data_IF_976457723927
#
_entry.id   IF_976457723927
#
_cell.length_a   1.000
_cell.length_b   1.000
_cell.length_c   1.000
_cell.angle_alpha   90.00
_cell.angle_beta   90.00
_cell.angle_gamma   90.00
#
_symmetry.space_group_name_H-M   'P 1'
#
loop_
_entity.id
_entity.type
_entity.pdbx_description
1 polymer ?
#
# COMPACT_ATOMS: atom_id res chain seq x y z
N UNK A 1 3.30 14.04 26.36
CA UNK A 1 2.62 14.85 25.51
C UNK A 1 1.47 13.93 24.67
N UNK A 2 0.39 13.78 25.11
CA UNK A 2 -0.60 13.15 23.92
C UNK A 2 -1.02 14.16 22.79
N UNK A 3 -0.01 13.18 21.54
CA UNK A 3 -0.98 13.46 20.14
C UNK A 3 -1.62 12.42 19.99
N UNK A 4 -2.74 12.81 20.30
CA UNK A 4 -3.97 12.34 19.38
C UNK A 4 -3.55 11.38 18.48
N UNK A 5 -3.76 10.14 18.34
CA UNK A 5 -3.44 9.41 16.82
C UNK A 5 -5.17 9.62 16.07
N UNK A 6 -5.01 10.39 15.35
CA UNK A 6 -5.66 10.41 14.27
C UNK A 6 -5.47 8.89 13.76
N UNK A 7 -5.89 7.79 13.90
CA UNK A 7 -5.64 6.79 13.47
C UNK A 7 -6.17 6.38 11.59
N UNK A 8 -5.20 6.79 11.01
CA UNK A 8 -5.51 6.85 9.56
C UNK A 8 -5.93 5.38 9.12
N UNK A 9 -7.01 5.21 8.65
CA UNK A 9 -7.62 3.70 8.62
C UNK A 9 -6.71 3.23 7.78
N UNK A 10 -6.46 1.80 7.78
CA UNK A 10 -5.87 1.05 7.32
C UNK A 10 -5.93 1.04 5.92
N UNK A 11 -7.20 1.06 5.18
CA UNK A 11 -7.61 1.06 3.98
C UNK A 11 -6.78 2.66 3.23
N UNK A 12 -6.99 4.14 3.86
CA UNK A 12 -6.31 5.04 3.62
C UNK A 12 -5.01 4.72 3.67
N UNK A 13 -4.27 4.86 4.51
CA UNK A 13 -2.84 4.44 4.88
C UNK A 13 -2.70 3.38 3.34
N UNK A 14 -3.04 2.78 3.10
CA UNK A 14 -2.92 1.81 1.72
C UNK A 14 -2.91 2.32 0.53
N UNK A 15 -4.32 3.52 0.39
CA UNK A 15 -4.66 4.05 -0.77
C UNK A 15 -2.95 5.26 -0.98
N UNK A 16 -2.60 5.57 0.35
CA UNK A 16 -1.52 6.59 0.16
C UNK A 16 -0.68 6.33 -0.09
N UNK A 17 -0.12 5.08 0.16
CA UNK A 17 1.33 4.64 -0.01
C UNK A 17 1.37 4.21 -1.50
N UNK A 18 0.48 3.59 -1.87
CA UNK A 18 0.12 2.78 -3.23
C UNK A 18 0.17 4.49 -4.07
N UNK A 19 -0.45 5.23 -4.07
CA UNK A 19 -0.36 6.83 -4.82
C UNK A 19 1.13 7.39 -4.78
N UNK A 20 1.92 7.56 -3.54
CA UNK A 20 3.22 7.99 -3.35
C UNK A 20 3.81 6.73 -4.39
N UNK A 21 4.03 5.30 -4.29
CA UNK A 21 4.79 4.93 -5.40
C UNK A 21 4.39 4.91 -6.78
N UNK A 22 3.29 5.17 -7.03
CA UNK A 22 3.04 5.70 -8.11
C UNK A 22 3.72 6.85 -8.85
N UNK A 23 3.33 8.14 -8.19
CA UNK A 23 3.74 9.00 -8.30
C UNK A 23 5.59 9.07 -8.34
N UNK A 24 6.23 8.41 -7.40
CA UNK A 24 7.31 7.98 -7.20
C UNK A 24 8.22 7.26 -8.61
N UNK A 25 7.65 6.41 -9.22
CA UNK A 25 7.84 5.46 -10.02
C UNK A 25 7.45 6.66 -11.79
N UNK A 26 6.71 7.05 -11.59
CA UNK A 26 6.32 8.38 -12.70
C UNK A 26 7.45 8.79 -12.95
N UNK A 27 7.87 9.66 -11.58
CA UNK A 27 8.89 10.65 -11.43
C UNK A 27 10.59 10.37 -11.93
N UNK A 28 10.60 8.84 -11.46
CA UNK A 28 11.52 8.27 -12.04
C UNK A 28 11.99 7.88 -13.15
N UNK A 29 10.84 7.41 -13.43
CA UNK A 29 10.81 7.17 -15.39
C UNK A 29 10.82 8.82 -16.34
N UNK A 30 10.09 9.60 -15.98
CA UNK A 30 10.48 10.67 -16.62
C UNK A 30 11.68 11.97 -16.42
N UNK A 31 12.50 11.44 -15.18
CA UNK A 31 13.84 11.85 -15.35
C UNK A 31 14.96 11.19 -15.63
N UNK A 32 15.81 11.34 -17.01
CA UNK A 32 16.98 10.99 -16.89
C UNK A 32 18.00 10.80 -15.98
N UNK A 33 18.11 10.49 -14.32
CA UNK A 33 18.82 9.96 -13.51
C UNK A 33 19.96 8.71 -13.92
N UNK A 34 20.26 8.59 -14.86
CA UNK A 34 20.55 7.29 -15.36
C UNK A 34 22.40 7.45 -14.97
N UNK A 35 22.94 6.90 -14.37
CA UNK A 35 24.48 6.62 -13.64
C UNK A 35 24.66 7.33 -12.67
N UNK A 36 23.63 8.31 -11.92
CA UNK A 36 23.44 9.65 -10.66
C UNK A 36 23.70 8.44 -9.39
N UNK A 37 24.48 8.66 -8.39
CA UNK A 37 24.21 8.05 -6.79
C UNK A 37 22.54 8.53 -6.66
N UNK A 38 22.17 9.72 -7.38
CA UNK A 38 20.95 9.77 -6.77
C UNK A 38 19.54 8.82 -7.71
N UNK A 39 19.68 8.32 -8.52
CA UNK A 39 18.95 7.38 -9.12
C UNK A 39 19.56 5.93 -8.50
N UNK A 40 20.64 4.85 -7.93
CA UNK A 40 20.30 4.42 -7.24
C UNK A 40 19.65 4.66 -5.86
N UNK A 41 19.34 5.70 -5.28
CA UNK A 41 19.32 5.98 -4.02
C UNK A 41 17.49 5.98 -4.82
N UNK A 42 16.56 6.28 -5.40
CA UNK A 42 15.47 6.49 -5.76
C UNK A 42 15.46 5.13 -5.91
N UNK A 43 15.80 4.46 -6.76
CA UNK A 43 15.54 3.04 -6.94
C UNK A 43 15.40 1.97 -5.89
N UNK A 44 16.10 1.99 -4.82
CA UNK A 44 16.18 1.35 -3.64
C UNK A 44 15.05 1.73 -2.63
N UNK A 45 14.54 3.16 -3.35
CA UNK A 45 13.42 3.59 -2.31
C UNK A 45 12.30 3.48 -3.15
N UNK A 46 12.01 3.30 -4.15
CA UNK A 46 10.56 2.41 -5.10
C UNK A 46 10.63 1.15 -4.51
N UNK A 47 11.40 0.55 -4.31
CA UNK A 47 11.69 -0.91 -4.03
C UNK A 47 11.42 -1.44 -2.51
N UNK A 48 11.83 -0.58 -1.91
CA UNK A 48 11.22 -0.80 -0.46
C UNK A 48 10.11 -0.27 -0.02
N UNK A 49 9.49 0.55 -0.89
CA UNK A 49 8.41 0.65 -0.63
C UNK A 49 7.03 0.31 -1.29
N UNK A 50 7.44 -0.50 -2.58
CA UNK A 50 6.81 -1.63 -3.05
C UNK A 50 6.87 -2.90 -1.99
N UNK A 51 8.17 -3.19 -1.41
CA UNK A 51 8.10 -4.58 -0.77
C UNK A 51 6.80 -4.08 0.81
N UNK A 52 7.12 -2.53 1.38
CA UNK A 52 6.39 -2.49 2.20
C UNK A 52 4.65 -2.38 2.15
N UNK A 53 4.56 -2.41 0.40
CA UNK A 53 3.18 -2.38 0.06
C UNK A 53 2.75 -3.69 -0.05
N UNK A 54 3.43 -4.34 -0.53
CA UNK A 54 3.48 -5.95 -0.74
C UNK A 54 3.16 -6.52 0.85
N UNK A 55 3.72 -6.49 1.92
CA UNK A 55 3.41 -6.68 3.24
C UNK A 55 2.01 -6.74 3.51
N UNK A 56 1.56 -5.39 3.67
CA UNK A 56 -0.04 -4.46 4.12
C UNK A 56 -0.94 -5.40 3.07
N UNK A 57 -0.62 -5.72 1.88
CA UNK A 57 -1.40 -6.31 0.86
C UNK A 57 -1.68 -8.01 1.57
N UNK A 58 -0.24 -8.44 2.06
CA UNK A 58 -0.56 -9.94 2.34
C UNK A 58 -1.66 -9.94 3.90
N UNK A 59 -0.90 -8.82 4.57
CA UNK A 59 -1.87 -9.13 6.33
C UNK A 59 -2.82 -8.42 5.70
N UNK A 60 -3.79 -8.25 4.89
CA UNK A 60 -4.71 -6.93 5.01
C UNK A 60 -6.15 -8.49 5.20
N UNK A 61 -6.23 -9.18 6.14
CA UNK A 61 -7.42 -9.86 6.86
C UNK A 61 -8.66 -9.28 7.33
N UNK A 62 -9.87 -9.86 7.11
CA UNK A 62 -10.58 -9.40 8.23
C UNK A 62 -10.53 -10.17 9.24
N UNK A 63 -10.74 -9.51 10.10
CA UNK A 63 -10.64 -10.04 11.99
C UNK A 63 -12.06 -11.34 11.86
N UNK A 64 -13.10 -11.14 11.55
CA UNK A 64 -14.07 -11.93 11.59
C UNK A 64 -13.78 -13.56 10.31
N UNK A 65 -14.14 -13.20 9.16
CA UNK A 65 -13.64 -14.21 8.20
C UNK A 65 -12.77 -14.60 7.98
N UNK A 66 -11.50 -13.59 8.19
CA UNK A 66 -10.01 -14.15 8.26
C UNK A 66 -9.87 -13.88 6.54
N UNK A 67 -10.66 -13.85 6.00
CA UNK A 67 -10.38 -13.88 4.16
C UNK A 67 -9.61 -12.21 3.84
N UNK A 68 -8.60 -12.76 2.97
CA UNK A 68 -7.71 -11.23 2.48
C UNK A 68 -8.85 -10.32 1.68
N UNK A 69 -9.12 -9.04 2.51
CA UNK A 69 -9.88 -8.18 1.50
C UNK A 69 -9.08 -7.48 0.38
N UNK A 70 -7.71 -7.70 0.02
CA UNK A 70 -7.03 -6.78 -0.77
C UNK A 70 -6.40 -8.00 -1.92
N UNK A 71 -6.27 -9.14 -1.76
CA UNK A 71 -6.39 -10.35 -2.25
C UNK A 71 -7.27 -11.48 -2.61
N UNK A 72 -8.23 -11.49 -3.79
CA UNK A 72 -9.71 -12.36 -3.75
C UNK A 72 -8.99 -13.55 -4.14
N UNK A 73 -8.11 -13.72 -5.22
CA UNK A 73 -7.60 -14.97 -5.67
C UNK A 73 -6.22 -14.56 -5.91
N UNK A 74 -5.34 -15.48 -7.17
CA UNK A 74 -4.22 -15.28 -7.59
C UNK A 74 -4.08 -14.24 -8.65
N UNK A 75 -4.92 -14.30 -9.54
CA UNK A 75 -5.12 -12.47 -10.42
C UNK A 75 -6.16 -11.56 -10.17
N UNK A 76 -6.70 -11.71 -8.95
CA UNK A 76 -8.18 -10.85 -8.35
C UNK A 76 -7.81 -9.82 -7.25
N UNK A 77 -7.56 -8.63 -7.26
CA UNK A 77 -7.28 -7.78 -6.69
C UNK A 77 -8.41 -6.49 -6.52
N UNK A 78 -8.39 -6.42 -5.46
CA UNK A 78 -8.93 -5.32 -4.79
C UNK A 78 -8.75 -4.10 -4.25
N UNK A 79 -8.55 -2.90 -4.15
CA UNK A 79 -8.29 -2.27 -3.27
C UNK A 79 -9.28 -1.86 -2.11
N UNK A 80 -8.56 -2.06 -0.98
CA UNK A 80 -9.07 -1.82 0.39
C UNK A 80 -10.39 -1.11 0.76
N UNK A 81 -10.99 -1.78 1.06
CA UNK A 81 -12.24 -0.83 1.98
C UNK A 81 -12.84 -0.33 3.37
N UNK A 82 -13.54 -0.16 3.93
CA UNK A 82 -13.74 0.20 5.38
C UNK A 82 -14.60 -1.12 5.95
N UNK A 83 -15.29 -1.67 5.32
CA UNK A 83 -16.15 -2.66 5.05
C UNK A 83 -15.57 -3.89 4.40
N UNK A 84 -15.58 -5.19 4.32
CA UNK A 84 -15.38 -6.54 4.33
C UNK A 84 -15.89 -6.93 2.75
N UNK A 85 -15.72 -7.22 2.12
CA UNK A 85 -15.88 -7.78 0.57
C UNK A 85 -16.67 -8.84 1.19
N UNK A 86 -16.27 -10.28 1.98
CA UNK A 86 -16.72 -11.42 1.87
C UNK A 86 -18.32 -11.16 3.00
N UNK A 87 -18.27 -10.89 4.38
CA UNK A 87 -19.24 -10.38 5.38
C UNK A 87 -19.64 -9.19 5.72
N UNK A 88 -19.14 -8.66 4.85
CA UNK A 88 -20.00 -7.04 5.45
C UNK A 88 -19.39 -6.22 6.75
N UNK A 89 -18.28 -7.27 7.69
CA UNK A 89 -17.81 -6.74 8.66
C UNK A 89 -17.02 -5.20 8.52
N UNK A 90 -17.75 -4.27 9.35
CA UNK A 90 -16.23 -3.11 9.32
C UNK A 90 -14.83 -3.67 9.88
N UNK A 91 -13.56 -2.87 9.16
CA UNK A 91 -12.18 -3.72 9.31
C UNK A 91 -11.60 -2.13 9.33
N UNK A 92 -11.87 -1.16 9.24
CA UNK A 92 -11.14 -0.08 9.49
C UNK A 92 -12.54 1.32 10.49
#
# INVERSE_FOLDING_TARGET
MFMKDSSMKKSVKFKVALLIQVLITVFYKLIALKGSTLHDILFWAVMGLGIYIFYMVFGYFCHSCKKNQIMKGFFSYRLPSDTCWHCGEKID
#
